data_IF_193753859016
#
_entry.id   IF_193753859016
#
_cell.length_a   1.000
_cell.length_b   1.000
_cell.length_c   1.000
_cell.angle_alpha   90.00
_cell.angle_beta   90.00
_cell.angle_gamma   90.00
#
_symmetry.space_group_name_H-M   'P 1'
#
loop_
_entity.id
_entity.type
_entity.pdbx_description
1 polymer ?
#
# COMPACT_ATOMS: atom_id res chain seq x y z
N UNK A 1 72.13 -48.30 81.92
CA UNK A 1 72.76 -48.53 83.27
C UNK A 1 71.34 -47.95 84.16
N UNK A 2 70.91 -48.78 84.96
CA UNK A 2 69.57 -48.17 85.93
C UNK A 2 68.62 -48.24 85.48
N UNK A 3 67.17 -49.02 85.91
CA UNK A 3 66.98 -49.18 87.53
C UNK A 3 65.91 -47.92 87.65
N UNK A 4 64.66 -47.87 87.88
CA UNK A 4 63.73 -48.76 88.74
C UNK A 4 62.46 -48.35 88.65
N UNK A 5 61.22 -49.02 88.84
CA UNK A 5 59.88 -49.34 89.41
C UNK A 5 59.85 -48.44 89.98
N UNK A 6 58.30 -48.36 90.40
CA UNK A 6 57.16 -48.69 90.16
C UNK A 6 55.59 -47.95 90.81
N UNK A 7 54.81 -48.07 90.09
CA UNK A 7 53.59 -48.27 91.09
C UNK A 7 52.06 -47.77 90.36
N UNK A 8 51.31 -48.90 90.46
CA UNK A 8 49.83 -49.07 90.86
C UNK A 8 49.06 -47.66 90.36
N UNK A 9 48.14 -47.52 89.17
CA UNK A 9 46.84 -47.41 89.53
C UNK A 9 46.17 -47.87 88.41
N UNK A 10 45.21 -49.00 88.41
CA UNK A 10 44.02 -49.32 87.08
C UNK A 10 43.22 -48.08 87.29
N UNK A 11 43.30 -47.41 85.92
CA UNK A 11 42.01 -46.52 85.73
C UNK A 11 41.72 -47.01 84.39
N UNK A 12 40.15 -47.00 84.19
CA UNK A 12 39.87 -47.80 83.38
C UNK A 12 39.38 -47.09 81.55
N UNK A 13 39.86 -47.77 80.88
CA UNK A 13 39.91 -47.64 79.33
C UNK A 13 38.68 -47.52 78.64
N UNK A 14 38.04 -46.37 78.57
CA UNK A 14 37.13 -46.10 78.13
C UNK A 14 37.54 -45.75 76.61
N UNK A 15 37.22 -47.46 76.30
CA UNK A 15 38.00 -47.20 74.80
C UNK A 15 37.11 -46.07 73.74
N UNK A 16 37.09 -44.50 73.67
CA UNK A 16 36.20 -44.23 73.18
C UNK A 16 36.80 -44.84 71.50
N UNK A 17 36.41 -45.99 70.64
CA UNK A 17 36.86 -45.84 69.04
C UNK A 17 36.38 -44.63 68.69
N UNK A 18 37.60 -43.71 68.60
CA UNK A 18 37.34 -42.83 67.83
C UNK A 18 38.19 -43.44 66.87
N UNK A 19 37.95 -44.90 65.68
CA UNK A 19 38.26 -45.28 64.28
C UNK A 19 37.51 -45.88 63.50
N UNK A 20 36.10 -44.90 62.99
CA UNK A 20 36.61 -44.61 61.67
C UNK A 20 35.46 -44.77 60.78
N UNK A 21 35.41 -43.83 60.16
CA UNK A 21 34.02 -43.80 59.42
C UNK A 21 33.95 -44.90 58.11
N UNK A 22 33.03 -45.95 58.37
CA UNK A 22 33.10 -47.22 57.56
C UNK A 22 31.76 -46.80 57.11
N UNK A 23 31.91 -45.71 56.46
CA UNK A 23 30.83 -45.50 55.39
C UNK A 23 31.49 -45.85 53.98
N UNK A 24 31.67 -46.67 53.35
CA UNK A 24 31.63 -47.24 51.79
C UNK A 24 30.35 -46.19 50.95
N UNK A 25 30.29 -45.17 50.92
CA UNK A 25 29.34 -44.19 50.34
C UNK A 25 30.27 -43.60 49.70
N UNK A 26 30.17 -43.77 48.06
CA UNK A 26 30.69 -42.94 46.83
C UNK A 26 30.32 -41.31 47.29
N UNK A 27 31.45 -40.84 47.89
CA UNK A 27 30.54 -39.09 48.03
C UNK A 27 30.19 -38.72 46.54
N UNK A 28 29.27 -38.89 46.65
CA UNK A 28 28.78 -37.54 45.35
C UNK A 28 29.16 -36.21 45.43
N UNK A 29 30.06 -35.74 44.77
CA UNK A 29 30.87 -34.58 44.94
C UNK A 29 29.82 -34.01 44.23
N UNK A 30 29.77 -32.54 45.06
CA UNK A 30 28.34 -31.60 44.64
C UNK A 30 29.55 -30.24 44.73
N UNK A 31 29.60 -29.44 43.67
CA UNK A 31 31.34 -28.78 43.80
C UNK A 31 30.26 -27.07 44.71
N UNK A 32 28.79 -26.71 43.85
CA UNK A 32 28.03 -25.76 44.00
C UNK A 32 27.49 -26.16 45.33
N UNK A 33 26.82 -26.88 45.28
CA UNK A 33 25.60 -27.61 46.44
C UNK A 33 24.69 -27.21 45.86
N UNK A 34 24.16 -27.52 44.47
CA UNK A 34 23.09 -27.19 43.96
C UNK A 34 21.67 -28.01 44.26
N UNK A 35 22.69 -29.32 44.70
CA UNK A 35 21.74 -30.78 45.21
C UNK A 35 21.98 -31.73 43.86
N UNK A 36 22.87 -31.68 42.80
CA UNK A 36 22.94 -32.51 41.85
C UNK A 36 24.78 -32.46 41.96
N UNK A 37 24.60 -33.92 41.45
CA UNK A 37 25.93 -34.37 41.68
C UNK A 37 27.08 -33.91 40.37
N UNK A 38 27.81 -33.41 40.46
CA UNK A 38 29.16 -33.49 39.45
C UNK A 38 29.62 -34.19 38.35
N UNK A 39 28.69 -35.29 38.36
CA UNK A 39 29.35 -35.98 37.16
C UNK A 39 27.52 -36.17 36.06
N UNK A 40 26.22 -35.48 36.94
CA UNK A 40 25.22 -35.44 36.57
C UNK A 40 25.20 -33.53 36.49
N UNK A 41 25.73 -33.02 36.56
CA UNK A 41 25.34 -31.76 36.31
C UNK A 41 26.12 -30.90 35.25
N UNK A 42 24.94 -30.16 34.44
CA UNK A 42 25.40 -29.57 33.05
C UNK A 42 26.23 -28.04 33.37
N UNK A 43 25.31 -27.89 34.40
CA UNK A 43 25.95 -26.11 35.19
C UNK A 43 26.87 -25.92 36.23
N UNK A 44 27.76 -26.21 36.13
CA UNK A 44 28.50 -25.85 37.10
C UNK A 44 28.43 -24.63 37.61
N UNK A 45 27.96 -24.43 39.44
CA UNK A 45 27.95 -22.76 40.05
C UNK A 45 26.65 -22.32 39.92
N UNK A 46 25.58 -23.15 39.83
CA UNK A 46 24.13 -23.21 40.00
C UNK A 46 24.15 -22.79 41.69
N UNK A 47 24.41 -21.64 41.78
CA UNK A 47 24.18 -21.64 43.39
C UNK A 47 22.93 -21.54 44.19
N UNK A 48 22.34 -22.58 45.01
CA UNK A 48 21.10 -22.42 45.27
C UNK A 48 21.26 -21.34 46.83
N UNK A 49 20.88 -20.81 47.01
CA UNK A 49 20.57 -19.62 47.91
C UNK A 49 19.60 -20.82 49.14
N UNK A 50 20.01 -19.93 49.98
CA UNK A 50 19.28 -20.58 51.57
C UNK A 50 17.58 -19.97 51.78
N UNK A 51 16.76 -19.61 50.42
CA UNK A 51 15.58 -19.03 50.15
C UNK A 51 15.58 -18.95 48.96
N UNK A 52 15.55 -20.12 47.58
CA UNK A 52 15.64 -19.88 46.37
C UNK A 52 14.22 -19.12 45.64
N UNK A 53 13.88 -18.33 44.78
CA UNK A 53 12.51 -18.05 44.06
C UNK A 53 12.60 -19.62 42.84
N UNK A 54 12.02 -19.23 43.07
CA UNK A 54 11.36 -20.25 41.65
C UNK A 54 12.02 -20.70 40.54
N UNK A 55 12.78 -19.65 39.93
CA UNK A 55 13.85 -19.08 38.80
C UNK A 55 14.92 -19.82 39.45
N UNK A 56 15.17 -19.94 40.58
CA UNK A 56 16.47 -19.78 41.09
C UNK A 56 16.93 -21.38 41.27
N UNK A 57 15.83 -22.53 41.38
CA UNK A 57 15.64 -24.13 41.40
C UNK A 57 16.59 -24.70 40.27
N UNK A 58 17.43 -25.36 40.21
CA UNK A 58 18.51 -25.90 39.45
C UNK A 58 17.34 -27.25 38.97
N UNK A 59 16.82 -27.30 37.54
CA UNK A 59 16.33 -28.39 37.46
C UNK A 59 16.92 -29.45 37.35
N UNK A 60 16.86 -31.21 36.45
CA UNK A 60 17.04 -32.24 36.75
C UNK A 60 18.00 -31.98 36.40
N UNK A 61 18.55 -31.25 35.44
CA UNK A 61 20.37 -31.12 34.93
C UNK A 61 21.28 -30.27 35.79
N UNK A 62 21.09 -29.69 36.58
CA UNK A 62 21.84 -28.59 37.71
C UNK A 62 21.73 -27.20 37.13
N UNK A 63 21.23 -26.95 36.20
CA UNK A 63 20.67 -25.55 35.67
C UNK A 63 19.28 -24.72 36.16
N UNK A 64 19.76 -23.86 36.91
CA UNK A 64 18.63 -22.47 36.84
C UNK A 64 18.37 -21.85 35.67
N UNK A 65 17.05 -21.31 35.68
CA UNK A 65 16.58 -20.80 34.42
C UNK A 65 17.69 -19.35 34.18
N UNK A 66 18.01 -18.83 34.66
CA UNK A 66 19.42 -17.97 34.11
C UNK A 66 20.25 -18.68 33.40
N UNK A 67 20.61 -19.67 33.73
CA UNK A 67 21.73 -20.44 32.77
C UNK A 67 21.27 -20.74 31.58
N UNK A 68 20.05 -21.04 31.39
CA UNK A 68 19.06 -21.71 30.06
C UNK A 68 18.74 -20.88 29.07
N UNK A 69 19.43 -20.80 27.81
CA UNK A 69 19.10 -20.45 26.57
C UNK A 69 18.53 -21.17 26.08
N UNK A 70 17.35 -21.72 25.38
CA UNK A 70 16.58 -22.58 24.68
C UNK A 70 17.06 -22.81 23.28
N UNK A 71 16.78 -21.30 23.18
CA UNK A 71 17.33 -21.17 21.12
C UNK A 71 18.80 -20.87 20.65
N UNK A 72 19.10 -20.72 21.89
CA UNK A 72 20.82 -20.50 21.65
C UNK A 72 20.93 -19.02 21.35
N UNK A 73 20.26 -18.17 21.29
CA UNK A 73 20.32 -16.83 20.68
C UNK A 73 20.89 -15.46 21.43
N UNK A 74 21.18 -16.23 22.58
CA UNK A 74 21.71 -14.94 23.65
C UNK A 74 21.40 -14.26 24.72
N UNK A 75 19.83 -14.66 24.78
CA UNK A 75 19.41 -13.98 25.40
C UNK A 75 18.91 -15.70 26.57
N UNK A 76 19.04 -15.52 27.55
CA UNK A 76 18.46 -16.25 28.63
C UNK A 76 17.08 -16.64 28.72
N UNK A 77 16.66 -18.01 28.90
CA UNK A 77 15.27 -17.83 29.19
C UNK A 77 14.09 -17.19 30.00
N UNK A 78 15.37 -16.23 31.19
CA UNK A 78 13.95 -15.35 31.97
C UNK A 78 13.78 -14.20 31.13
N UNK A 79 14.82 -13.70 30.50
CA UNK A 79 14.60 -12.44 29.55
C UNK A 79 13.78 -11.89 27.93
N UNK A 80 14.59 -14.02 27.89
CA UNK A 80 14.25 -13.72 26.27
C UNK A 80 12.19 -13.72 26.52
N UNK A 81 11.93 -13.02 25.62
CA UNK A 81 10.55 -12.57 25.65
C UNK A 81 9.77 -13.73 24.10
N UNK A 82 10.87 -13.98 23.16
CA UNK A 82 10.83 -14.35 21.71
C UNK A 82 11.68 -15.75 21.93
N UNK A 83 11.02 -16.92 22.42
CA UNK A 83 11.86 -18.21 22.86
C UNK A 83 12.23 -19.22 21.15
N UNK A 84 11.89 -18.46 19.94
CA UNK A 84 12.48 -19.15 18.76
C UNK A 84 12.82 -18.34 17.87
N UNK A 85 13.82 -17.25 18.26
CA UNK A 85 14.81 -16.51 17.27
C UNK A 85 15.55 -17.57 16.34
N UNK A 86 15.11 -16.78 15.27
CA UNK A 86 16.04 -17.42 13.88
C UNK A 86 17.49 -17.65 14.37
N UNK A 87 18.23 -18.73 14.24
CA UNK A 87 19.65 -19.21 14.67
C UNK A 87 20.70 -17.76 13.49
N UNK A 88 21.35 -17.30 14.12
CA UNK A 88 22.75 -16.33 13.71
C UNK A 88 21.79 -14.65 13.73
N UNK A 89 20.61 -14.53 13.84
CA UNK A 89 19.90 -12.98 14.11
C UNK A 89 20.55 -12.60 15.65
N UNK A 90 21.02 -11.00 15.58
CA UNK A 90 20.68 -10.68 16.66
C UNK A 90 19.77 -10.01 17.38
N UNK A 91 19.84 -10.32 18.72
CA UNK A 91 18.83 -9.73 19.42
C UNK A 91 18.86 -8.53 20.05
N UNK A 92 17.61 -8.45 20.72
CA UNK A 92 17.60 -6.72 21.84
C UNK A 92 17.26 -7.07 23.07
N UNK A 93 17.51 -6.44 24.37
CA UNK A 93 17.36 -6.36 25.71
C UNK A 93 15.96 -7.41 26.13
N UNK A 94 15.14 -8.05 24.76
CA UNK A 94 13.76 -8.40 25.05
C UNK A 94 14.23 -9.85 24.84
N UNK A 95 15.37 -10.57 24.28
CA UNK A 95 15.50 -11.95 23.28
C UNK A 95 15.03 -11.36 22.07
N UNK A 96 14.47 -10.76 21.07
CA UNK A 96 13.53 -10.70 20.25
C UNK A 96 14.38 -9.84 19.13
N UNK A 97 14.43 -10.88 18.07
CA UNK A 97 14.87 -9.94 17.26
C UNK A 97 14.45 -9.14 15.94
N UNK A 98 14.68 -8.44 14.85
CA UNK A 98 14.00 -7.77 14.23
C UNK A 98 13.21 -8.64 13.22
N UNK A 99 13.09 -9.46 13.43
CA UNK A 99 12.19 -10.32 12.12
C UNK A 99 11.27 -11.05 12.93
N UNK A 100 11.08 -10.86 14.26
CA UNK A 100 9.86 -11.28 15.23
C UNK A 100 9.16 -9.98 15.71
N UNK A 101 9.30 -9.00 15.21
CA UNK A 101 8.37 -7.53 14.97
C UNK A 101 7.19 -7.72 14.20
N UNK A 102 6.34 -7.16 14.65
CA UNK A 102 4.90 -6.63 13.53
C UNK A 102 4.72 -5.08 14.41
N UNK A 103 5.10 -4.56 13.73
CA UNK A 103 5.15 -3.21 14.37
C UNK A 103 3.61 -2.49 14.01
N UNK A 104 2.60 -2.58 13.46
CA UNK A 104 1.21 -2.63 13.26
C UNK A 104 0.32 -3.33 13.15
N UNK A 105 0.63 -5.17 13.53
CA UNK A 105 -0.14 -5.70 14.31
C UNK A 105 -1.11 -6.05 13.07
N UNK A 106 -1.04 -5.96 11.77
CA UNK A 106 -1.71 -7.08 10.62
C UNK A 106 -1.45 -7.86 10.65
N UNK A 107 -0.27 -8.72 11.38
CA UNK A 107 0.15 -10.28 11.40
C UNK A 107 1.04 -10.36 10.33
N UNK A 108 1.72 -9.71 9.64
CA UNK A 108 2.54 -9.79 8.81
C UNK A 108 4.03 -9.03 9.45
N UNK A 109 5.04 -9.81 9.57
CA UNK A 109 6.42 -9.24 10.14
C UNK A 109 6.81 -8.64 9.43
N UNK A 110 7.43 -7.61 10.12
CA UNK A 110 8.21 -5.82 9.78
C UNK A 110 9.43 -6.43 8.42
N UNK A 111 9.65 -7.55 8.12
CA UNK A 111 10.92 -8.10 7.78
C UNK A 111 9.96 -8.87 6.28
N UNK A 112 8.92 -8.90 6.18
CA UNK A 112 8.03 -9.25 5.20
C UNK A 112 7.12 -8.55 4.81
N UNK A 113 6.47 -7.56 5.45
CA UNK A 113 5.78 -6.41 5.07
C UNK A 113 6.11 -5.63 4.27
N UNK A 114 5.27 -5.05 2.93
CA UNK A 114 5.61 -4.21 2.10
C UNK A 114 4.66 -2.73 2.09
N UNK A 115 3.64 -2.92 2.95
CA UNK A 115 2.83 -1.81 3.51
C UNK A 115 3.15 -1.31 5.07
N UNK A 116 4.17 -1.23 5.67
CA UNK A 116 4.29 -0.76 7.21
C UNK A 116 3.37 0.45 7.68
N UNK A 117 2.93 0.12 8.38
CA UNK A 117 1.88 0.80 9.64
C UNK A 117 -0.31 0.97 8.81
N UNK A 118 -0.44 -0.21 8.50
CA UNK A 118 -1.39 -1.26 8.34
C UNK A 118 -2.47 -0.91 9.08
N UNK A 119 -3.67 0.20 8.95
CA UNK A 119 -3.83 0.70 9.61
C UNK A 119 -5.46 -0.65 10.39
N UNK A 120 -5.20 -0.15 11.72
CA UNK A 120 -6.11 -1.13 12.76
C UNK A 120 -7.40 -1.35 12.21
N UNK A 121 -7.66 -2.57 12.02
CA UNK A 121 -9.57 -3.20 11.99
C UNK A 121 -9.58 -2.99 10.15
N UNK A 122 -8.56 -2.86 9.47
CA UNK A 122 -8.83 -2.92 8.12
C UNK A 122 -8.26 -4.63 7.70
N UNK A 123 -8.81 -4.77 6.67
CA UNK A 123 -8.24 -6.34 5.91
C UNK A 123 -7.25 -5.79 4.78
N UNK A 124 -6.27 -6.71 5.36
CA UNK A 124 -4.83 -6.57 4.61
C UNK A 124 -4.34 -8.11 4.02
N UNK A 125 -3.46 -8.15 2.74
CA UNK A 125 -3.21 -9.16 1.90
C UNK A 125 -2.18 -9.45 2.47
N UNK A 126 -1.60 -10.39 1.38
CA UNK A 126 -0.34 -11.64 1.93
C UNK A 126 0.98 -10.64 2.10
N UNK A 127 0.96 -9.50 1.50
CA UNK A 127 2.13 -8.39 1.51
C UNK A 127 1.75 -7.48 2.74
N UNK A 128 1.23 -6.87 3.75
CA UNK A 128 0.43 -6.60 4.58
C UNK A 128 -0.14 -5.70 4.29
N UNK A 129 -1.05 -4.91 3.04
CA UNK A 129 -1.27 -3.81 2.63
C UNK A 129 -2.82 -4.01 2.57
N UNK A 130 -3.40 -3.04 3.33
CA UNK A 130 -5.00 -2.69 3.19
C UNK A 130 -5.17 -1.95 1.65
N UNK A 131 -6.71 -2.28 1.33
CA UNK A 131 -7.03 -1.52 0.20
C UNK A 131 -6.80 0.02 0.07
N UNK A 132 -6.77 0.87 1.75
CA UNK A 132 -6.53 1.72 1.88
C UNK A 132 -5.00 2.15 1.33
N UNK A 133 -4.23 1.84 1.17
CA UNK A 133 -2.57 1.40 1.14
C UNK A 133 -1.82 0.92 -0.36
N UNK A 134 -3.26 0.72 -1.04
CA UNK A 134 -3.04 0.26 -2.41
C UNK A 134 -3.71 1.20 -3.64
N UNK A 135 -3.13 0.87 -4.69
CA UNK A 135 -3.68 1.86 -5.86
C UNK A 135 -3.56 0.94 -6.98
N UNK A 136 -4.71 0.56 -7.16
CA UNK A 136 -5.76 -0.15 -7.53
C UNK A 136 -5.26 -0.23 -9.73
N UNK A 137 -5.66 0.71 -10.25
CA UNK A 137 -5.68 0.76 -11.23
C UNK A 137 -4.04 1.76 -11.83
N UNK A 138 -3.28 2.20 -10.95
CA UNK A 138 -1.87 2.87 -10.78
C UNK A 138 -2.01 3.80 -11.34
N UNK A 139 -3.00 4.78 -11.38
CA UNK A 139 -3.25 6.04 -11.88
C UNK A 139 -2.30 7.25 -10.43
N UNK A 140 -1.90 6.82 -9.54
CA UNK A 140 -1.00 7.27 -8.58
C UNK A 140 -1.38 7.95 -7.72
N UNK A 141 -3.07 7.77 -7.37
CA UNK A 141 -3.88 7.83 -5.91
C UNK A 141 -3.99 6.84 -5.53
N UNK A 142 -3.80 7.02 -4.36
CA UNK A 142 -4.28 5.58 -3.54
C UNK A 142 -5.79 5.19 -3.36
N UNK A 143 -6.36 4.16 -3.21
CA UNK A 143 -7.87 3.62 -3.45
C UNK A 143 -8.69 4.46 -2.58
N UNK A 144 -7.90 5.09 -1.30
CA UNK A 144 -9.05 5.07 -0.20
C UNK A 144 -8.98 6.74 -0.73
N UNK A 145 -8.43 7.51 -1.30
CA UNK A 145 -8.83 8.73 -1.48
C UNK A 145 -9.26 9.08 -3.56
N UNK A 146 -8.99 7.87 -4.06
CA UNK A 146 -9.57 7.72 -5.53
C UNK A 146 -11.25 8.02 -5.39
N UNK A 147 -11.72 8.88 -6.64
CA UNK A 147 -13.00 9.21 -6.96
C UNK A 147 -13.24 8.26 -8.15
N UNK A 148 -12.66 7.79 -8.81
CA UNK A 148 -12.24 7.47 -10.44
C UNK A 148 -11.70 5.97 -9.84
N UNK A 149 -11.65 4.71 -9.41
CA UNK A 149 -10.81 3.32 -9.75
C UNK A 149 -10.91 2.75 -10.79
N UNK A 150 -11.23 3.40 -11.92
CA UNK A 150 -10.97 2.66 -13.55
C UNK A 150 -10.23 3.49 -14.40
N UNK A 151 -9.26 4.26 -13.65
CA UNK A 151 -8.50 5.44 -14.69
C UNK A 151 -7.90 4.72 -15.83
N UNK A 152 -7.80 4.59 -17.10
CA UNK A 152 -7.18 4.46 -17.76
C UNK A 152 -5.81 4.07 -17.99
N UNK A 153 -4.98 3.26 -18.15
CA UNK A 153 -3.31 3.66 -18.00
C UNK A 153 -2.44 4.59 -18.78
N UNK A 154 -2.04 5.59 -17.78
CA UNK A 154 -0.93 6.58 -18.85
C UNK A 154 -1.56 7.97 -18.63
N UNK A 155 -2.98 7.99 -18.29
CA UNK A 155 -3.64 9.36 -18.42
C UNK A 155 -3.22 10.34 -17.25
N UNK A 156 -3.52 11.40 -17.47
CA UNK A 156 -3.02 12.72 -16.37
C UNK A 156 -4.43 12.80 -15.18
N UNK A 157 -4.00 12.50 -14.26
CA UNK A 157 -5.48 12.38 -13.12
C UNK A 157 -4.96 13.93 -12.57
N UNK A 158 -6.01 13.99 -11.82
CA UNK A 158 -6.44 15.39 -11.02
C UNK A 158 -6.00 14.82 -9.74
N UNK A 159 -5.88 15.31 -8.23
CA UNK A 159 -6.25 15.16 -6.72
C UNK A 159 -7.01 13.98 -6.41
N UNK A 160 -7.95 13.91 -7.11
CA UNK A 160 -9.21 12.14 -6.63
C UNK A 160 -8.88 11.79 -7.69
N UNK A 161 -7.91 11.04 -8.67
CA UNK A 161 -7.78 10.35 -9.43
C UNK A 161 -8.64 10.08 -10.86
N UNK A 162 -9.01 11.78 -10.82
CA UNK A 162 -10.10 11.68 -12.71
C UNK A 162 -9.27 11.91 -13.65
N UNK A 163 -9.40 11.55 -14.75
CA UNK A 163 -8.86 12.07 -15.84
C UNK A 163 -10.06 12.59 -16.28
N UNK A 164 -9.68 13.40 -17.45
CA UNK A 164 -10.48 14.02 -18.57
C UNK A 164 -11.58 13.50 -19.07
N UNK A 165 -11.98 12.24 -19.20
CA UNK A 165 -12.86 11.32 -19.63
C UNK A 165 -13.67 10.84 -18.59
N UNK A 166 -13.46 11.32 -17.37
CA UNK A 166 -14.39 10.89 -16.11
C UNK A 166 -15.35 12.50 -15.76
N UNK A 167 -15.06 13.00 -16.24
CA UNK A 167 -15.89 14.41 -16.01
C UNK A 167 -16.68 14.32 -17.22
N UNK A 168 -17.93 15.44 -16.96
CA UNK A 168 -18.93 15.71 -18.09
C UNK A 168 -19.14 17.19 -17.89
N UNK A 169 -18.41 17.70 -19.07
CA UNK A 169 -18.16 18.92 -19.15
C UNK A 169 -19.29 20.14 -19.47
N UNK A 170 -20.83 19.39 -20.54
CA UNK A 170 -21.46 20.12 -20.97
C UNK A 170 -23.14 19.26 -20.42
N UNK A 171 -22.73 18.73 -18.94
CA UNK A 171 -23.74 18.51 -17.91
C UNK A 171 -25.39 17.73 -18.67
N UNK A 172 -24.83 16.87 -19.54
CA UNK A 172 -26.18 16.54 -19.68
C UNK A 172 -26.38 14.95 -19.31
N UNK A 173 -25.38 14.43 -18.16
CA UNK A 173 -25.52 13.39 -17.63
C UNK A 173 -24.33 12.18 -18.37
N UNK A 174 -23.87 12.08 -19.37
CA UNK A 174 -22.88 11.45 -20.12
C UNK A 174 -21.43 11.59 -19.75
N UNK A 175 -20.73 10.80 -19.53
CA UNK A 175 -18.69 11.33 -19.36
C UNK A 175 -18.23 11.42 -20.90
N UNK A 176 -17.50 12.78 -20.81
CA UNK A 176 -16.95 12.47 -21.31
C UNK A 176 -15.96 11.92 -22.20
N UNK A 177 -15.92 10.42 -22.20
CA UNK A 177 -15.46 9.21 -22.74
C UNK A 177 -16.51 9.00 -23.66
N UNK A 178 -17.36 8.91 -22.88
CA UNK A 178 -18.84 7.59 -23.75
C UNK A 178 -19.49 9.27 -24.34
N UNK A 179 -19.17 10.42 -24.38
CA UNK A 179 -20.29 11.29 -24.97
C UNK A 179 -19.43 11.65 -26.27
N UNK A 180 -20.61 11.22 -27.41
CA UNK A 180 -20.36 11.29 -28.78
C UNK A 180 -20.41 12.92 -29.30
N UNK A 181 -21.27 13.82 -28.12
CA UNK A 181 -21.78 14.81 -28.62
C UNK A 181 -21.69 16.05 -27.18
N UNK A 182 -20.56 16.80 -27.16
CA UNK A 182 -19.88 17.24 -26.25
C UNK A 182 -20.03 18.82 -25.73
N UNK A 183 -21.35 19.12 -26.72
CA UNK A 183 -21.96 20.33 -25.98
C UNK A 183 -23.34 20.39 -26.56
N UNK A 184 -24.18 18.99 -25.68
CA UNK A 184 -25.51 18.95 -25.53
C UNK A 184 -25.90 20.15 -25.15
N UNK A 185 -27.24 20.72 -25.55
CA UNK A 185 -27.62 21.74 -24.94
C UNK A 185 -28.13 21.35 -23.74
N UNK A 186 -28.34 22.23 -22.67
CA UNK A 186 -28.83 22.05 -21.47
C UNK A 186 -30.26 22.21 -21.24
N UNK A 187 -30.89 21.93 -20.59
CA UNK A 187 -32.63 20.86 -20.54
C UNK A 187 -32.99 20.63 -21.87
N UNK A 188 -32.40 19.88 -22.71
CA UNK A 188 -32.95 19.00 -23.79
C UNK A 188 -32.73 17.58 -23.47
N UNK A 189 -34.08 16.76 -23.89
CA UNK A 189 -33.88 15.38 -24.02
C UNK A 189 -32.67 14.83 -25.13
N UNK A 190 -31.94 13.96 -24.94
CA UNK A 190 -30.69 13.20 -25.40
C UNK A 190 -30.57 11.75 -24.76
N UNK A 191 -30.15 11.10 -25.97
CA UNK A 191 -29.94 9.75 -25.90
C UNK A 191 -28.87 9.23 -24.93
N UNK A 192 -28.48 8.15 -25.57
CA UNK A 192 -27.31 7.50 -24.47
C UNK A 192 -25.95 8.02 -24.59
N UNK A 193 -26.11 8.43 -26.16
CA UNK A 193 -24.53 8.77 -26.69
C UNK A 193 -24.55 10.34 -26.90
N UNK A 194 -25.22 11.04 -25.38
CA UNK A 194 -25.20 12.26 -24.99
C UNK A 194 -26.08 13.61 -26.11
N UNK A 195 -26.11 12.70 -27.11
CA UNK A 195 -27.02 13.45 -28.52
C UNK A 195 -28.31 14.10 -28.06
N UNK A 196 -28.76 15.18 -28.20
CA UNK A 196 -30.06 15.66 -28.94
C UNK A 196 -30.30 14.78 -30.00
N UNK A 197 -31.68 14.65 -30.74
CA UNK A 197 -32.33 14.38 -31.30
C UNK A 197 -31.92 15.43 -32.96
N UNK A 198 -31.50 16.64 -32.89
CA UNK A 198 -31.42 17.67 -33.48
C UNK A 198 -29.83 17.54 -33.71
N UNK A 199 -29.05 17.61 -32.63
CA UNK A 199 -27.50 16.93 -33.05
C UNK A 199 -27.56 15.33 -33.85
N UNK A 200 -28.05 14.44 -34.52
CA UNK A 200 -28.33 13.97 -34.93
C UNK A 200 -29.11 13.57 -36.43
N UNK A 201 -29.53 14.70 -36.43
CA UNK A 201 -30.75 14.64 -37.70
C UNK A 201 -29.43 15.39 -38.59
N UNK A 202 -29.96 14.62 -40.02
CA UNK A 202 -29.50 15.58 -41.23
C UNK A 202 -30.67 15.61 -42.30
N UNK A 203 -31.30 16.99 -42.24
CA UNK A 203 -32.22 17.05 -42.71
C UNK A 203 -32.49 16.79 -43.85
N UNK A 204 -31.69 17.20 -45.20
CA UNK A 204 -31.46 16.97 -46.52
C UNK A 204 -30.86 15.74 -47.28
N UNK A 205 -30.27 15.02 -45.91
CA UNK A 205 -29.40 14.30 -46.51
C UNK A 205 -28.00 14.17 -47.30
N UNK A 206 -27.17 15.04 -46.94
CA UNK A 206 -26.22 15.38 -47.46
C UNK A 206 -25.14 14.86 -46.67
N UNK A 207 -25.52 14.37 -45.69
CA UNK A 207 -24.13 13.63 -44.78
C UNK A 207 -23.66 14.68 -43.63
N UNK A 208 -24.19 15.39 -43.62
CA UNK A 208 -23.56 16.70 -42.22
C UNK A 208 -24.76 17.04 -41.76
N UNK A 209 -24.41 16.53 -40.23
CA UNK A 209 -25.80 16.68 -39.04
C UNK A 209 -26.31 18.49 -39.22
N UNK A 210 -27.29 18.16 -39.12
CA UNK A 210 -28.20 19.38 -38.53
C UNK A 210 -27.74 20.36 -37.68
N UNK A 211 -26.83 20.08 -36.76
CA UNK A 211 -25.78 20.57 -35.24
C UNK A 211 -24.30 20.96 -36.04
N UNK A 212 -23.72 20.78 -37.43
CA UNK A 212 -22.95 21.03 -38.20
C UNK A 212 -23.01 21.52 -39.50
N UNK A 213 -24.34 21.59 -39.46
CA UNK A 213 -24.84 21.97 -41.10
C UNK A 213 -25.60 23.37 -41.08
N UNK A 214 -24.54 24.27 -41.70
CA UNK A 214 -24.99 26.07 -42.10
C UNK A 214 -25.73 26.45 -42.96
N UNK A 215 -25.60 25.14 -44.04
CA UNK A 215 -26.82 25.20 -45.59
C UNK A 215 -27.92 23.49 -45.53
N UNK A 216 -28.88 24.49 -44.33
CA UNK A 216 -29.86 23.57 -44.44
C UNK A 216 -31.00 22.76 -45.16
N UNK A 217 -30.36 23.16 -46.75
CA UNK A 217 -31.23 22.31 -48.03
C UNK A 217 -30.17 22.59 -48.75
N UNK A 218 -28.83 21.76 -48.84
CA UNK A 218 -28.07 21.84 -50.05
C UNK A 218 -29.06 20.61 -51.29
N UNK A 219 -28.57 20.90 -52.33
CA UNK A 219 -28.93 20.01 -53.73
C UNK A 219 -28.76 18.42 -53.42
N UNK A 220 -29.36 17.17 -53.55
CA UNK A 220 -29.45 16.10 -52.95
C UNK A 220 -28.51 15.77 -53.93
N UNK A 221 -27.05 14.81 -53.69
CA UNK A 221 -26.24 14.41 -54.65
C UNK A 221 -25.41 15.00 -54.91
N UNK A 222 -24.74 16.43 -54.76
CA UNK A 222 -23.66 17.23 -54.26
C UNK A 222 -23.06 16.62 -53.61
N UNK A 223 -21.51 16.81 -53.61
CA UNK A 223 -20.61 16.46 -52.14
C UNK A 223 -20.58 17.95 -51.63
N UNK A 224 -20.78 18.29 -50.29
CA UNK A 224 -20.95 18.79 -49.70
C UNK A 224 -19.45 18.89 -49.07
N UNK A 225 -19.23 20.53 -48.14
CA UNK A 225 -17.98 20.68 -47.12
C UNK A 225 -18.62 20.24 -45.97
N UNK A 226 -17.41 20.03 -45.05
CA UNK A 226 -17.93 19.87 -43.48
C UNK A 226 -18.38 20.54 -42.89
N UNK A 227 -18.64 21.77 -43.21
CA UNK A 227 -20.19 23.12 -43.03
C UNK A 227 -21.61 22.49 -43.30
N UNK A 228 -21.56 21.62 -44.24
CA UNK A 228 -23.16 21.05 -44.83
C UNK A 228 -22.74 21.59 -46.20
N UNK A 229 -22.52 22.94 -46.56
CA UNK A 229 -22.44 24.08 -47.99
C UNK A 229 -21.56 23.37 -49.02
N UNK A 230 -22.66 23.28 -50.40
CA UNK A 230 -22.30 23.13 -51.23
C UNK A 230 -21.42 24.66 -52.30
N UNK A 231 -20.42 24.35 -52.66
CA UNK A 231 -19.85 25.47 -53.91
C UNK A 231 -19.35 26.82 -53.34
N UNK A 232 -19.06 26.94 -52.20
CA UNK A 232 -18.08 28.19 -51.03
C UNK A 232 -19.05 29.32 -51.20
N UNK A 233 -19.22 30.44 -50.13
CA UNK A 233 -19.96 31.37 -49.86
C UNK A 233 -19.35 32.48 -51.25
N UNK A 234 -20.40 33.16 -51.88
CA UNK A 234 -20.28 33.98 -52.72
C UNK A 234 -20.30 35.67 -51.89
N UNK A 235 -19.60 35.77 -52.01
CA UNK A 235 -19.53 37.47 -50.81
C UNK A 235 -20.12 38.61 -51.92
N UNK A 236 -21.09 38.71 -52.23
CA UNK A 236 -21.83 39.89 -52.81
C UNK A 236 -21.49 41.40 -52.17
N UNK A 237 -21.00 42.30 -53.04
CA UNK A 237 -20.60 43.44 -52.20
C UNK A 237 -21.47 44.23 -53.43
N UNK A 238 -22.10 45.53 -52.43
CA UNK A 238 -23.14 46.61 -53.23
C UNK A 238 -22.07 47.72 -53.59
N UNK A 239 -22.49 48.58 -53.73
CA UNK A 239 -21.72 50.04 -53.85
C UNK A 239 -22.28 50.47 -52.42
N UNK A 240 -20.82 51.19 -51.89
CA UNK A 240 -21.04 51.86 -50.41
C UNK A 240 -21.86 52.60 -49.80
N UNK A 241 -22.90 53.22 -50.76
CA UNK A 241 -24.51 53.54 -49.96
C UNK A 241 -25.14 53.12 -50.19
N UNK A 242 -24.79 51.67 -50.18
CA UNK A 242 -26.37 51.08 -50.46
C UNK A 242 -26.03 49.37 -49.19
N UNK A 243 -25.22 49.28 -48.95
CA UNK A 243 -25.04 48.20 -47.58
C UNK A 243 -23.50 47.48 -47.66
N UNK A 244 -22.50 47.83 -46.95
CA UNK A 244 -21.28 46.93 -46.52
C UNK A 244 -19.92 47.45 -46.41
N UNK A 245 -19.57 48.03 -45.02
CA UNK A 245 -18.42 48.80 -44.85
C UNK A 245 -17.70 47.78 -44.29
N UNK A 246 -16.08 47.56 -44.62
CA UNK A 246 -15.08 46.55 -44.28
C UNK A 246 -14.36 47.00 -43.78
N UNK A 247 -14.26 48.10 -42.67
CA UNK A 247 -13.61 49.00 -41.96
C UNK A 247 -13.82 47.84 -40.86
N UNK A 248 -12.68 46.61 -40.69
CA UNK A 248 -13.10 45.67 -39.61
C UNK A 248 -13.29 44.27 -39.45
N UNK A 249 -13.33 43.62 -41.20
CA UNK A 249 -14.34 42.59 -41.16
C UNK A 249 -12.84 41.89 -42.08
N UNK A 250 -12.15 42.53 -42.79
CA UNK A 250 -11.64 41.50 -43.80
C UNK A 250 -10.38 40.44 -43.11
N UNK A 251 -10.56 40.27 -41.52
CA UNK A 251 -10.33 39.38 -40.51
C UNK A 251 -11.13 37.78 -40.55
N UNK A 252 -12.27 38.41 -40.89
CA UNK A 252 -13.65 37.51 -41.11
C UNK A 252 -13.53 36.27 -42.37
N UNK A 253 -13.06 36.39 -43.08
CA UNK A 253 -13.01 36.49 -44.31
C UNK A 253 -11.88 35.13 -44.80
N UNK A 254 -12.94 34.11 -43.66
CA UNK A 254 -12.13 32.76 -43.76
C UNK A 254 -11.61 32.64 -45.74
N UNK A 255 -10.87 31.08 -45.39
CA UNK A 255 -9.88 30.83 -46.61
C UNK A 255 -10.59 29.73 -47.60
N UNK A 256 -12.16 30.41 -47.58
CA UNK A 256 -13.17 29.64 -48.12
C UNK A 256 -14.12 30.29 -49.54
N UNK A 257 -13.96 31.87 -50.01
CA UNK A 257 -13.89 32.48 -50.81
C UNK A 257 -13.41 31.65 -52.11
N UNK A 258 -14.05 31.52 -53.00
CA UNK A 258 -14.22 30.73 -54.61
C UNK A 258 -14.32 31.77 -55.32
N UNK A 259 -14.95 32.74 -55.46
CA UNK A 259 -15.26 33.87 -56.33
C UNK A 259 -15.63 35.00 -55.50
N UNK A 260 -15.00 36.44 -55.96
CA UNK A 260 -15.42 37.48 -55.54
C UNK A 260 -16.02 38.55 -56.81
N UNK A 261 -17.46 38.76 -56.77
CA UNK A 261 -18.29 39.74 -57.68
C UNK A 261 -18.73 41.33 -57.38
N UNK A 262 -18.41 41.75 -58.03
CA UNK A 262 -19.25 43.44 -57.96
C UNK A 262 -20.14 43.49 -58.76
N UNK A 263 -21.14 44.15 -58.57
CA UNK A 263 -22.25 44.28 -59.56
C UNK A 263 -22.60 45.63 -58.88
N UNK A 264 -23.45 46.65 -59.99
CA UNK A 264 -23.38 47.62 -59.48
C UNK A 264 -24.82 47.96 -58.55
N UNK A 265 -25.58 46.96 -58.80
CA UNK A 265 -27.22 46.61 -57.97
C UNK A 265 -27.02 45.05 -57.95
N UNK A 266 -26.62 45.32 -56.44
CA UNK A 266 -26.68 43.77 -55.25
C UNK A 266 -28.28 43.30 -55.56
N UNK A 267 -28.31 41.87 -55.92
CA UNK A 267 -29.29 41.15 -55.43
C UNK A 267 -28.47 39.71 -55.40
N UNK A 268 -28.60 38.90 -54.35
CA UNK A 268 -28.31 37.65 -54.09
C UNK A 268 -29.57 36.54 -53.43
N UNK A 269 -29.47 35.98 -55.06
CA UNK A 269 -30.99 34.92 -53.96
C UNK A 269 -29.84 33.45 -54.72
N UNK A 270 -29.67 32.55 -53.69
CA UNK A 270 -29.06 31.42 -53.58
C UNK A 270 -27.81 30.94 -54.26
#
# INVERSE_FOLDING_TARGET
>A
MNKMKPLFLALIMLTASLAGCLGGETEILDEDGDGIADDLDLCPGTSVMAEPTEDEIPDADGCSSYQLDDDGDGANNVVDLCSMTPAGESVDEDGCSQSQFDDDYDGVMNNLDLCPNTPAGETFDTDGCSQSQLDDDGDGVMNNLDLCPLTPAGETVDADGCYWGDFDDDGDGVKNSDDLCPNTPAGETFDTDGCTQWQRDDSDGDGVMNSLDFCQLTPAGVTVATDGCHGGAVVVWGAYYDGGNTFGQSSELSSRVTQIASTDRSFADL
#
